data_IF_486418966486
#
_entry.id   IF_486418966486
#
_cell.length_a   1.000
_cell.length_b   1.000
_cell.length_c   1.000
_cell.angle_alpha   90.00
_cell.angle_beta   90.00
_cell.angle_gamma   90.00
#
_symmetry.space_group_name_H-M   'P 1'
#
loop_
_entity.id
_entity.type
_entity.pdbx_description
1 polymer ?
#
# COMPACT_ATOMS: atom_id res chain seq x y z
N UNK A 1 -8.02 16.66 3.07
CA UNK A 1 -9.14 16.55 3.69
C UNK A 1 -9.11 15.59 4.94
N UNK A 2 -10.13 15.65 5.73
CA UNK A 2 -10.43 14.69 6.87
C UNK A 2 -10.58 13.15 6.13
N UNK A 3 -10.02 12.12 7.06
CA UNK A 3 -10.51 10.92 6.49
C UNK A 3 -11.21 10.30 6.71
N UNK A 4 -12.35 10.69 7.90
CA UNK A 4 -14.10 10.29 8.11
C UNK A 4 -14.44 10.88 6.29
N UNK A 5 -14.49 12.33 6.31
CA UNK A 5 -14.96 12.90 5.01
C UNK A 5 -14.63 12.30 3.64
N UNK A 6 -13.94 11.88 3.33
CA UNK A 6 -13.20 10.82 2.82
C UNK A 6 -14.13 9.45 2.57
N UNK A 7 -14.41 9.07 3.74
CA UNK A 7 -15.53 7.61 3.89
C UNK A 7 -16.39 8.15 3.51
N UNK A 8 -17.04 8.98 3.97
CA UNK A 8 -18.73 8.90 3.80
C UNK A 8 -18.79 9.76 2.56
N UNK A 9 -17.93 9.80 1.77
CA UNK A 9 -17.47 10.46 0.20
C UNK A 9 -17.63 8.80 -0.67
N UNK A 10 -16.53 8.18 0.08
CA UNK A 10 -16.63 6.99 -0.84
C UNK A 10 -18.04 5.82 -0.56
N UNK A 11 -18.60 5.50 0.71
CA UNK A 11 -19.19 4.76 1.12
C UNK A 11 -20.52 4.74 0.28
N UNK A 12 -21.41 5.84 0.08
CA UNK A 12 -22.54 5.60 -0.62
C UNK A 12 -22.64 4.82 -2.09
N UNK A 13 -21.11 4.66 -3.01
CA UNK A 13 -20.60 4.21 -3.98
C UNK A 13 -20.60 3.17 -3.76
N UNK A 14 -20.33 2.80 -2.64
CA UNK A 14 -20.28 1.24 -2.37
C UNK A 14 -21.56 0.10 -2.75
N UNK A 15 -22.50 0.96 -2.53
CA UNK A 15 -24.20 0.61 -3.39
C UNK A 15 -23.90 -0.15 -4.35
N UNK A 16 -23.42 0.89 -5.78
CA UNK A 16 -23.48 0.45 -6.63
C UNK A 16 -22.46 -0.63 -7.48
N UNK A 17 -21.48 -1.16 -6.79
CA UNK A 17 -20.57 -2.13 -6.69
C UNK A 17 -19.17 -1.97 -5.85
N UNK A 18 -18.40 -3.05 -6.44
CA UNK A 18 -17.08 -3.32 -6.26
C UNK A 18 -16.01 -1.66 -6.62
N UNK A 19 -15.45 -1.90 -5.03
CA UNK A 19 -14.75 -0.80 -5.32
C UNK A 19 -13.12 -0.54 -4.87
N UNK A 20 -11.72 -0.64 -5.58
CA UNK A 20 -10.51 -1.09 -5.06
C UNK A 20 -10.10 0.61 -5.12
N UNK A 21 -10.24 0.60 -4.05
CA UNK A 21 -9.40 2.15 -3.41
C UNK A 21 -7.68 1.84 -2.53
N UNK A 22 -7.18 2.86 -3.33
CA UNK A 22 -5.62 2.70 -2.97
C UNK A 22 -5.50 3.42 -1.84
N UNK A 23 -4.51 3.71 -1.13
CA UNK A 23 -3.97 4.04 -0.01
C UNK A 23 -2.58 4.61 -0.29
N UNK A 24 -2.36 5.83 -0.69
CA UNK A 24 -0.70 5.84 -1.16
C UNK A 24 -0.29 6.82 0.11
N UNK A 25 0.92 7.44 0.10
CA UNK A 25 1.78 8.14 0.77
C UNK A 25 3.36 7.83 1.21
N UNK A 26 4.47 8.86 1.53
CA UNK A 26 5.65 8.26 1.85
C UNK A 26 5.44 7.07 2.62
N UNK A 27 6.86 6.46 2.79
CA UNK A 27 7.18 5.77 4.20
C UNK A 27 6.93 6.25 5.36
N UNK A 28 6.22 5.76 6.22
CA UNK A 28 5.67 6.05 7.70
C UNK A 28 4.78 7.14 7.75
N UNK A 29 4.11 7.15 6.53
CA UNK A 29 2.33 8.25 6.75
C UNK A 29 1.64 6.91 7.41
N UNK A 30 1.38 6.47 7.60
CA UNK A 30 0.76 5.66 8.60
C UNK A 30 -0.68 5.35 7.70
N UNK A 31 -0.01 4.34 6.11
CA UNK A 31 -0.90 4.11 5.39
C UNK A 31 -1.90 2.99 5.77
N UNK A 32 -0.99 1.92 6.34
CA UNK A 32 -1.80 0.25 7.10
C UNK A 32 -2.71 0.51 8.08
N UNK A 33 -1.96 1.68 9.04
CA UNK A 33 -3.42 2.05 10.11
C UNK A 33 -4.20 3.13 9.44
N UNK A 34 -4.37 3.59 8.18
CA UNK A 34 -5.75 4.00 7.74
C UNK A 34 -6.56 3.02 6.69
N UNK A 35 -5.99 2.10 5.94
CA UNK A 35 -5.99 1.18 5.83
C UNK A 35 -6.99 0.29 6.73
N UNK A 36 -6.18 0.04 7.92
CA UNK A 36 -6.88 -1.23 8.95
C UNK A 36 -8.69 -0.28 9.61
N UNK A 37 -8.57 1.08 9.56
CA UNK A 37 -9.40 2.08 10.04
C UNK A 37 -10.84 1.86 9.11
N UNK A 38 -10.27 2.47 7.84
CA UNK A 38 -11.17 2.10 6.72
C UNK A 38 -11.87 0.59 6.39
N UNK A 39 -11.28 -0.25 6.39
CA UNK A 39 -11.68 -1.69 7.09
C UNK A 39 -12.86 -1.46 8.02
N UNK A 40 -12.22 -1.62 8.62
CA UNK A 40 -12.69 -1.61 10.13
C UNK A 40 -14.48 -0.68 10.01
N UNK A 41 -14.43 0.40 9.34
CA UNK A 41 -15.76 1.31 9.24
C UNK A 41 -16.53 0.11 8.23
N UNK A 42 -15.94 0.11 7.11
CA UNK A 42 -16.62 -0.93 6.08
C UNK A 42 -17.28 -1.94 6.43
N UNK A 43 -16.44 -2.79 7.22
CA UNK A 43 -17.05 -4.09 8.18
C UNK A 43 -18.42 -3.27 9.11
N UNK A 44 -18.42 -2.09 9.73
CA UNK A 44 -18.88 -1.56 11.08
C UNK A 44 -20.33 -1.37 10.22
N UNK A 45 -19.90 -0.83 8.88
CA UNK A 45 -21.20 -0.68 7.82
C UNK A 45 -22.16 -1.54 7.58
N UNK A 46 -21.52 -3.36 7.82
CA UNK A 46 -22.12 -4.26 7.53
C UNK A 46 -21.57 -4.62 5.26
N UNK A 47 -20.51 -4.17 5.37
CA UNK A 47 -20.16 -3.68 3.56
C UNK A 47 -18.59 -4.63 3.95
N UNK A 48 -19.01 -6.29 3.56
CA UNK A 48 -17.51 -6.59 3.60
C UNK A 48 -16.53 -6.18 2.51
N UNK A 49 -15.12 -6.37 3.29
CA UNK A 49 -13.66 -5.40 3.13
C UNK A 49 -12.62 -6.28 2.79
N UNK A 50 -11.29 -6.30 2.48
CA UNK A 50 -10.65 -7.17 2.30
C UNK A 50 -9.07 -5.94 2.43
N UNK A 51 -8.17 -5.77 2.98
CA UNK A 51 -6.97 -5.40 2.75
C UNK A 51 -6.05 -6.39 2.31
N UNK A 52 -5.70 -5.56 0.68
CA UNK A 52 -4.39 -6.39 0.16
C UNK A 52 -2.96 -5.51 0.00
N UNK A 53 -2.29 -5.50 0.76
CA UNK A 53 -1.08 -4.31 1.00
C UNK A 53 -0.16 -4.67 -0.42
N UNK A 54 0.46 -3.66 -0.74
CA UNK A 54 1.67 -3.60 -2.18
C UNK A 54 2.39 -4.86 -1.51
N UNK A 55 3.07 -4.41 -0.06
CA UNK A 55 4.19 -5.45 0.46
C UNK A 55 4.26 -6.52 0.33
N UNK A 56 3.42 -7.03 -0.04
CA UNK A 56 3.08 -8.96 -0.36
C UNK A 56 3.55 -8.92 -1.58
N UNK A 57 3.56 -7.87 -2.72
CA UNK A 57 4.41 -7.86 -3.56
C UNK A 57 6.21 -7.76 -3.89
N UNK A 58 6.54 -7.61 -2.88
CA UNK A 58 8.52 -7.59 -2.18
C UNK A 58 9.23 -8.82 -3.18
N UNK A 59 9.72 -8.56 -3.90
CA UNK A 59 10.79 -9.65 -4.63
C UNK A 59 11.78 -10.56 -3.25
N UNK A 60 11.60 -11.95 -3.13
CA UNK A 60 12.52 -12.65 -2.17
C UNK A 60 13.74 -12.29 -1.71
N UNK A 61 14.18 -12.10 -1.07
CA UNK A 61 15.27 -12.02 -0.25
C UNK A 61 16.25 -12.46 -1.11
N UNK A 62 16.13 -13.88 -1.66
CA UNK A 62 17.41 -14.37 -2.24
C UNK A 62 16.86 -13.70 -3.64
N UNK A 63 16.44 -13.47 -4.41
CA UNK A 63 16.60 -12.79 -5.75
C UNK A 63 16.87 -11.15 -6.02
N UNK A 64 16.72 -10.87 -4.14
CA UNK A 64 17.33 -9.06 -3.99
C UNK A 64 19.12 -9.78 -3.85
N UNK A 65 19.53 -10.62 -3.64
CA UNK A 65 20.57 -11.10 -2.80
C UNK A 65 21.29 -11.37 -4.44
N UNK A 66 20.80 -11.99 -5.08
CA UNK A 66 20.82 -12.40 -6.59
C UNK A 66 21.56 -11.48 -7.63
N UNK A 67 20.49 -10.10 -7.21
CA UNK A 67 20.62 -9.29 -8.24
C UNK A 67 21.41 -8.14 -7.12
N UNK A 68 21.87 -8.28 -6.01
CA UNK A 68 22.58 -6.91 -5.36
C UNK A 68 21.61 -5.80 -4.85
N UNK A 69 20.86 -6.34 -5.08
CA UNK A 69 19.46 -5.18 -4.36
C UNK A 69 19.43 -4.83 -2.91
N UNK A 70 19.84 -5.93 -1.90
CA UNK A 70 19.22 -5.96 -0.95
C UNK A 70 19.71 -5.02 -0.22
N UNK A 71 20.63 -3.68 -0.11
CA UNK A 71 20.45 -2.56 0.14
C UNK A 71 19.61 -1.62 0.12
N UNK A 72 18.84 -1.79 -0.84
CA UNK A 72 17.47 -1.01 -1.69
C UNK A 72 16.55 -1.70 -1.74
N UNK A 73 16.25 -2.63 -0.67
CA UNK A 73 15.14 -2.97 -0.37
C UNK A 73 13.79 -2.38 -0.46
N UNK A 74 12.63 -2.34 -0.85
CA UNK A 74 11.84 -1.45 -0.40
C UNK A 74 11.98 -0.35 -1.53
N UNK A 75 12.80 -0.31 -2.71
CA UNK A 75 12.82 0.80 -3.82
C UNK A 75 11.86 0.14 -5.14
N UNK A 76 10.97 0.93 -5.86
CA UNK A 76 10.35 0.25 -6.70
C UNK A 76 10.42 -1.04 -7.48
N UNK A 77 12.02 -1.11 -8.12
CA UNK A 77 12.27 -1.96 -8.69
C UNK A 77 12.54 -3.56 -8.00
N UNK A 78 12.20 -3.22 -6.72
CA UNK A 78 12.77 -4.54 -5.74
C UNK A 78 10.96 -4.98 -5.52
N UNK A 79 9.93 -4.59 -6.26
CA UNK A 79 8.72 -5.72 -6.56
C UNK A 79 8.48 -5.99 -7.34
N UNK A 80 7.78 -6.68 -7.59
CA UNK A 80 6.86 -7.41 -8.50
C UNK A 80 5.85 -6.58 -9.26
N UNK A 81 5.60 -5.43 -9.75
CA UNK A 81 4.93 -4.32 -9.84
C UNK A 81 3.67 -4.95 -10.68
N UNK A 82 4.39 -5.55 -11.73
CA UNK A 82 3.47 -6.42 -13.02
C UNK A 82 2.18 -7.70 -12.28
N UNK A 83 3.03 -8.36 -11.92
CA UNK A 83 2.08 -9.56 -10.74
C UNK A 83 1.06 -8.74 -9.87
N UNK A 84 1.42 -7.62 -9.24
CA UNK A 84 0.80 -6.88 -8.64
C UNK A 84 -0.50 -6.08 -9.12
N UNK A 85 -0.36 -5.77 -10.37
CA UNK A 85 -1.26 -4.55 -11.31
C UNK A 85 -2.05 -6.16 -11.69
N UNK A 86 -1.47 -7.52 -12.27
CA UNK A 86 -2.27 -8.09 -12.47
C UNK A 86 -3.17 -8.72 -11.06
N UNK A 87 -2.87 -9.27 -10.06
CA UNK A 87 -3.68 -9.19 -8.94
C UNK A 87 -5.06 -7.86 -9.23
N UNK A 88 -4.37 -6.99 -8.91
CA UNK A 88 -5.60 -5.73 -8.84
C UNK A 88 -6.80 -5.94 -9.97
N UNK A 89 -6.30 -6.11 -11.27
CA UNK A 89 -7.03 -6.50 -12.42
C UNK A 89 -7.98 -7.39 -12.19
N UNK A 90 -7.68 -8.84 -11.91
CA UNK A 90 -8.48 -9.92 -11.42
C UNK A 90 -9.61 -9.56 -10.14
N UNK A 91 -8.66 -8.84 -9.55
CA UNK A 91 -10.08 -8.85 -8.29
C UNK A 91 -10.99 -7.63 -8.34
N UNK A 92 -10.61 -6.74 -9.30
CA UNK A 92 -11.60 -5.79 -10.23
C UNK A 92 -12.72 -6.29 -10.85
N UNK A 93 -12.35 -7.40 -11.67
CA UNK A 93 -13.18 -8.33 -12.63
C UNK A 93 -13.80 -9.22 -12.25
N UNK A 94 -13.37 -9.74 -11.08
CA UNK A 94 -13.90 -10.99 -10.74
C UNK A 94 -15.65 -11.09 -9.89
N UNK A 95 -16.40 -11.71 -10.80
CA UNK A 95 -17.58 -11.93 -10.61
C UNK A 95 -18.06 -12.65 -9.50
N UNK A 96 -19.45 -12.54 -8.75
CA UNK A 96 -20.27 -13.04 -7.73
C UNK A 96 -20.09 -14.74 -8.00
N UNK A 97 -19.89 -15.38 -9.19
CA UNK A 97 -19.36 -16.65 -9.45
C UNK A 97 -18.19 -17.22 -9.31
N UNK A 98 -17.33 -16.30 -9.31
CA UNK A 98 -16.06 -16.73 -9.51
C UNK A 98 -15.52 -16.83 -8.40
N UNK A 99 -14.41 -17.90 -8.30
CA UNK A 99 -13.33 -18.56 -7.62
C UNK A 99 -12.72 -17.22 -6.36
N UNK A 100 -12.35 -17.44 -4.98
CA UNK A 100 -11.43 -16.82 -4.21
C UNK A 100 -10.35 -17.01 -4.84
N UNK A 101 -9.55 -14.82 -4.90
CA UNK A 101 -8.64 -14.95 -5.33
C UNK A 101 -7.48 -14.77 -4.41
N UNK A 102 -6.86 -15.33 -4.40
CA UNK A 102 -5.53 -15.44 -3.46
C UNK A 102 -4.07 -14.24 -3.74
N UNK A 103 -4.34 -13.47 -2.78
CA UNK A 103 -3.24 -12.63 -2.35
C UNK A 103 -2.41 -12.76 -1.44
N UNK A 104 -0.69 -12.30 -1.54
CA UNK A 104 0.07 -12.49 -0.97
C UNK A 104 0.23 -11.59 0.49
N UNK A 105 0.61 -12.17 1.18
CA UNK A 105 1.46 -11.40 2.60
C UNK A 105 2.85 -11.13 2.69
N UNK A 106 3.31 -9.48 3.08
CA UNK A 106 4.55 -9.87 3.42
C UNK A 106 4.54 -10.00 5.15
N UNK A 107 5.75 -10.91 5.38
CA UNK A 107 5.71 -11.45 6.71
C UNK A 107 6.67 -10.81 6.91
N UNK A 108 6.75 -10.00 8.02
CA UNK A 108 8.16 -9.28 8.43
C UNK A 108 9.12 -10.25 9.17
N UNK A 109 8.95 -11.27 10.33
CA UNK A 109 9.83 -12.15 10.84
C UNK A 109 10.18 -13.01 9.72
N UNK A 110 9.67 -13.29 8.46
CA UNK A 110 10.65 -13.70 7.94
C UNK A 110 11.43 -12.80 6.60
N UNK A 111 10.54 -11.49 6.93
CA UNK A 111 10.91 -10.51 5.81
C UNK A 111 11.07 -10.99 4.44
N UNK A 112 10.07 -12.24 4.29
CA UNK A 112 9.67 -12.47 2.79
C UNK A 112 8.08 -12.49 1.96
N UNK A 113 7.39 -12.01 1.21
CA UNK A 113 6.43 -12.22 0.96
C UNK A 113 6.00 -13.84 1.24
N UNK A 114 4.76 -13.91 1.37
CA UNK A 114 4.37 -15.36 1.44
C UNK A 114 2.91 -15.50 0.69
N UNK A 115 3.26 -16.38 -0.19
CA UNK A 115 1.76 -16.44 -0.97
C UNK A 115 0.24 -17.34 -0.40
N UNK A 116 -0.63 -16.52 -1.09
CA UNK A 116 -1.96 -17.27 -0.76
C UNK A 116 -2.23 -17.29 0.63
N UNK A 117 -1.80 -15.95 0.78
CA UNK A 117 -2.03 -15.06 2.35
C UNK A 117 -3.19 -14.84 2.72
N UNK A 118 -3.63 -14.07 1.80
CA UNK A 118 -5.19 -13.31 1.82
C UNK A 118 -5.69 -13.62 0.66
N UNK A 119 -7.36 -13.69 0.93
CA UNK A 119 -8.31 -14.23 0.17
C UNK A 119 -9.09 -12.86 -0.07
N UNK A 120 -9.36 -13.08 -1.03
CA UNK A 120 -10.18 -11.66 -1.59
C UNK A 120 -11.44 -12.43 -2.23
N UNK A 121 -12.70 -12.58 -1.30
CA UNK A 121 -14.01 -13.16 -1.57
C UNK A 121 -14.78 -12.35 -3.06
N UNK A 122 -15.44 -13.44 -3.98
CA UNK A 122 -16.36 -12.81 -4.64
C UNK A 122 -17.55 -11.47 -4.58
N UNK A 123 -18.08 -11.74 -2.62
CA UNK A 123 -18.79 -10.49 -2.41
C UNK A 123 -18.37 -9.65 -1.55
N UNK A 124 -16.88 -9.64 -1.50
CA UNK A 124 -15.73 -8.21 -1.15
C UNK A 124 -16.50 -7.22 -2.14
N UNK A 125 -17.36 -6.34 -1.33
CA UNK A 125 -17.51 -5.21 -2.23
C UNK A 125 -16.19 -3.71 -2.05
N UNK A 126 -15.79 -3.67 -1.12
CA UNK A 126 -14.49 -2.69 -0.86
C UNK A 126 -13.03 -3.59 -0.43
N UNK A 127 -12.14 -3.08 -1.68
CA UNK A 127 -10.85 -3.79 -1.86
C UNK A 127 -10.05 -2.63 -1.25
N UNK A 128 -9.39 -2.81 -0.68
CA UNK A 128 -8.27 -1.65 0.04
C UNK A 128 -6.94 -2.25 -0.21
N UNK A 129 -6.15 -1.48 -0.66
CA UNK A 129 -5.02 -1.61 -1.08
C UNK A 129 -3.88 -0.64 -1.41
N UNK A 130 -2.73 -0.90 -0.28
CA UNK A 130 -2.09 0.17 0.29
C UNK A 130 -0.52 -0.04 0.08
N UNK A 131 0.49 1.27 -0.13
CA UNK A 131 1.41 1.37 -0.68
C UNK A 131 2.27 2.44 -1.11
N UNK A 132 3.66 2.70 -1.25
CA UNK A 132 4.45 3.76 -1.31
C UNK A 132 3.66 4.36 -3.12
N UNK A 133 3.97 3.38 -3.66
CA UNK A 133 4.22 3.12 -5.05
C UNK A 133 2.79 3.59 -6.35
N UNK A 134 1.77 3.29 -5.63
CA UNK A 134 0.70 2.88 -6.33
C UNK A 134 -0.22 4.36 -7.40
N UNK A 135 0.83 5.64 -7.25
CA UNK A 135 0.49 6.47 -8.41
C UNK A 135 1.74 7.18 -9.14
N UNK A 136 2.54 6.30 -8.99
CA UNK A 136 4.00 6.29 -9.95
C UNK A 136 3.37 6.14 -11.22
N UNK A 137 3.91 7.54 -12.23
CA UNK A 137 3.33 7.29 -13.65
C UNK A 137 4.39 6.69 -14.33
N UNK A 138 5.02 6.04 -14.54
CA UNK A 138 6.77 4.61 -14.65
C UNK A 138 5.94 3.61 -14.32
N UNK A 139 6.07 2.66 -15.68
CA UNK A 139 5.97 1.16 -15.74
C UNK A 139 7.40 0.35 -15.62
N UNK A 140 6.29 -0.72 -14.41
CA UNK A 140 5.42 -1.19 -14.10
C UNK A 140 3.91 -0.62 -13.56
N UNK A 141 4.53 0.41 -12.65
CA UNK A 141 3.52 0.95 -11.53
C UNK A 141 2.53 1.66 -12.59
N UNK A 142 2.38 2.27 -13.60
CA UNK A 142 1.04 2.88 -14.63
C UNK A 142 0.02 2.33 -14.36
N UNK A 143 0.41 0.87 -14.80
CA UNK A 143 -0.50 0.20 -14.71
C UNK A 143 -1.34 -0.40 -13.67
N UNK A 144 -0.69 -0.25 -12.24
CA UNK A 144 -1.30 -0.03 -10.76
C UNK A 144 -2.40 0.70 -10.75
N UNK A 145 -1.86 1.82 -10.95
CA UNK A 145 -3.00 2.99 -11.07
C UNK A 145 -4.09 2.45 -11.52
N UNK A 146 -4.13 2.03 -12.70
CA UNK A 146 -4.96 1.88 -13.67
C UNK A 146 -6.02 1.10 -13.21
N UNK A 147 -5.95 0.20 -12.53
CA UNK A 147 -6.90 -0.73 -11.39
C UNK A 147 -7.41 -0.39 -10.65
N UNK A 148 -6.76 1.02 -9.95
CA UNK A 148 -7.64 1.52 -8.75
C UNK A 148 -8.80 2.92 -9.14
N UNK A 149 -9.80 2.84 -8.78
CA UNK A 149 -11.16 3.33 -9.13
C UNK A 149 -11.16 4.74 -8.12
N UNK A 150 -10.39 5.01 -6.82
CA UNK A 150 -10.14 5.80 -6.64
C UNK A 150 -8.63 5.35 -5.18
N UNK A 151 -7.61 6.85 -4.96
CA UNK A 151 -6.56 6.54 -4.52
C UNK A 151 -6.61 7.54 -3.57
N UNK A 152 -5.91 7.35 -2.42
CA UNK A 152 -6.15 8.51 -1.23
C UNK A 152 -4.61 8.68 -0.88
N UNK A 153 -3.85 10.22 -1.27
CA UNK A 153 -2.61 10.39 -0.61
C UNK A 153 -2.33 10.82 0.80
N UNK A 154 -1.95 10.19 1.62
CA UNK A 154 -1.80 10.54 3.16
C UNK A 154 -0.85 11.93 3.15
N UNK A 155 -1.03 12.90 3.20
CA UNK A 155 -0.17 13.57 3.45
C UNK A 155 0.44 14.22 4.61
N UNK A 156 1.59 13.91 5.63
CA UNK A 156 2.63 14.29 6.77
C UNK A 156 3.66 14.50 6.55
N UNK A 157 3.43 15.91 7.60
CA UNK A 157 5.12 16.70 7.55
C UNK A 157 6.55 16.22 7.72
N UNK A 158 7.72 16.73 6.62
CA UNK A 158 8.48 16.06 6.24
C UNK A 158 9.18 15.36 8.07
N UNK A 159 9.53 16.19 8.73
CA UNK A 159 9.79 16.19 10.49
C UNK A 159 9.04 14.60 11.09
N UNK A 160 7.79 14.65 11.36
CA UNK A 160 6.95 13.82 12.01
C UNK A 160 7.63 12.69 11.00
N UNK A 161 7.43 12.50 9.66
CA UNK A 161 7.73 11.22 9.16
C UNK A 161 8.89 10.70 9.39
N UNK A 162 10.00 11.76 9.35
CA UNK A 162 11.34 11.27 9.53
C UNK A 162 11.61 10.95 11.00
N UNK A 163 11.20 11.04 11.83
CA UNK A 163 10.75 10.82 13.53
C UNK A 163 10.39 9.54 13.54
N UNK A 164 9.06 9.06 12.65
CA UNK A 164 8.15 7.86 13.04
C UNK A 164 9.13 7.01 12.20
N UNK A 165 9.92 7.29 11.39
CA UNK A 165 10.78 6.42 9.99
C UNK A 165 11.85 5.64 11.11
N UNK A 166 12.75 6.80 11.70
CA UNK A 166 13.90 6.67 12.75
C UNK A 166 13.38 5.45 13.69
N UNK A 167 12.33 6.07 14.63
CA UNK A 167 11.47 5.16 15.68
C UNK A 167 11.51 3.74 14.99
N UNK A 168 10.50 3.60 14.02
CA UNK A 168 10.49 2.21 13.51
C UNK A 168 11.74 1.27 13.35
N UNK A 169 12.55 1.92 12.74
CA UNK A 169 13.62 1.03 12.60
C UNK A 169 14.08 0.66 13.76
N UNK A 170 14.47 1.30 14.58
CA UNK A 170 15.12 1.19 16.30
C UNK A 170 14.13 0.30 16.80
N UNK A 171 12.88 -0.16 17.04
CA UNK A 171 11.59 -0.76 17.15
C UNK A 171 11.93 -2.49 16.82
N UNK A 172 12.73 -2.57 15.15
CA UNK A 172 13.30 -3.23 14.82
C UNK A 172 14.47 -4.02 14.76
N UNK A 173 15.41 -3.22 16.01
CA UNK A 173 16.17 -3.77 16.39
C UNK A 173 17.39 -3.06 15.35
N UNK A 174 17.19 -1.95 14.86
CA UNK A 174 18.45 -0.73 14.63
C UNK A 174 18.97 -0.42 15.57
N UNK A 175 20.07 0.13 15.65
CA UNK A 175 20.80 1.03 16.45
C UNK A 175 20.46 2.35 16.22
N UNK A 176 20.73 3.63 16.82
CA UNK A 176 20.25 3.93 16.54
C UNK A 176 20.74 5.45 15.34
N UNK A 177 21.80 4.67 15.52
CA UNK A 177 22.99 5.43 13.51
C UNK A 177 22.09 4.96 12.54
N UNK A 178 22.38 3.60 13.11
CA UNK A 178 21.93 2.52 11.30
C UNK A 178 19.99 3.38 10.87
N UNK A 179 19.28 3.42 11.90
CA UNK A 179 18.00 4.22 12.21
C UNK A 179 18.03 5.18 11.21
N UNK A 180 18.68 6.21 11.39
CA UNK A 180 18.79 7.79 11.21
C UNK A 180 19.32 7.42 9.86
N UNK A 181 20.63 6.87 9.68
CA UNK A 181 20.76 6.42 8.37
C UNK A 181 20.01 5.95 6.96
N UNK A 182 19.54 5.01 7.48
CA UNK A 182 18.55 4.35 6.77
C UNK A 182 17.50 5.21 6.59
N UNK A 183 16.45 5.76 7.60
CA UNK A 183 15.51 6.67 7.61
C UNK A 183 16.02 8.13 6.29
N UNK A 184 17.43 8.43 6.59
CA UNK A 184 17.72 9.78 5.58
C UNK A 184 18.69 9.35 4.16
N UNK A 185 18.83 8.25 4.18
CA UNK A 185 19.48 7.59 2.78
C UNK A 185 18.03 7.23 1.98
N UNK A 186 17.84 6.16 2.17
CA UNK A 186 17.14 5.54 0.67
C UNK A 186 15.53 5.30 1.26
N UNK A 187 15.07 5.87 2.56
CA UNK A 187 13.69 6.29 2.59
C UNK A 187 13.08 7.36 2.44
N UNK A 188 14.52 8.61 2.24
CA UNK A 188 13.86 9.77 1.84
C UNK A 188 14.50 9.53 0.53
N UNK A 189 14.57 8.95 -0.54
CA UNK A 189 14.80 9.12 -2.07
C UNK A 189 13.36 8.68 -1.94
N UNK A 190 12.93 7.69 -1.77
CA UNK A 190 11.61 6.73 -1.75
C UNK A 190 10.67 7.52 -1.29
N UNK A 191 10.77 8.53 0.06
CA UNK A 191 9.85 9.64 -0.25
C UNK A 191 9.71 10.62 -0.81
N UNK A 192 10.82 11.13 -1.65
CA UNK A 192 10.73 12.26 -2.78
C UNK A 192 10.05 11.84 -3.91
N UNK A 193 10.58 10.41 -4.01
CA UNK A 193 9.65 9.82 -5.36
C UNK A 193 8.17 10.11 -5.13
N UNK A 194 8.10 9.47 -4.21
CA UNK A 194 6.35 9.15 -3.80
C UNK A 194 5.78 10.89 -3.77
N UNK A 195 6.23 11.66 -2.95
CA UNK A 195 5.86 13.23 -3.11
C UNK A 195 5.64 13.59 -4.43
N UNK A 196 6.11 13.51 -5.40
CA UNK A 196 6.47 13.57 -6.66
C UNK A 196 5.26 13.34 -7.18
N UNK A 197 4.56 12.02 -7.03
CA UNK A 197 4.01 11.59 -7.52
C UNK A 197 2.15 11.82 -6.94
N UNK A 198 2.14 13.26 -6.01
CA UNK A 198 1.18 13.37 -5.16
C UNK A 198 -0.50 13.47 -6.37
N UNK A 199 0.14 14.69 -6.97
CA UNK A 199 -0.78 15.14 -7.72
C UNK A 199 -1.65 14.28 -8.75
N UNK A 200 -0.91 12.98 -8.80
CA UNK A 200 -2.25 12.15 -9.26
C UNK A 200 -3.08 11.40 -8.63
N UNK A 201 -2.96 12.01 -7.44
CA UNK A 201 -4.56 11.54 -6.06
C UNK A 201 -5.64 11.86 -6.25
N UNK A 202 -6.64 11.41 -6.47
CA UNK A 202 -8.05 11.45 -6.07
C UNK A 202 -8.83 12.52 -4.68
N UNK A 203 -7.50 12.02 -3.71
CA UNK A 203 -7.87 12.50 -2.51
C UNK A 203 -7.06 12.75 -1.90
N UNK A 204 -6.30 14.23 -1.02
CA UNK A 204 -4.94 14.57 -0.62
C UNK A 204 -5.90 14.16 1.00
N UNK A 205 -5.40 13.34 2.02
CA UNK A 205 -5.82 13.15 3.15
C UNK A 205 -4.64 13.77 4.25
N UNK A 206 -4.79 14.65 4.86
CA UNK A 206 -4.14 15.22 6.11
C UNK A 206 -3.58 14.43 6.75
N UNK A 207 -2.63 13.46 7.47
CA UNK A 207 -2.81 13.14 9.00
C UNK A 207 -2.57 13.89 9.62
N UNK A 208 -3.26 14.14 10.77
CA UNK A 208 -2.36 14.96 12.20
C UNK A 208 -1.31 14.09 13.07
#
# INVERSE_FOLDING_TARGET
>A
MRLEHAWDRLRPRLDAGRIVLGITGPPAAGKSTVAEQVHGWSIAAGIPAVVVPMDGYHLAQAVLDARSWADVKGAPHTFDAAGYADLLRRVRTQAASDSTVWAPRFDRSLEDPIAGAIAVAPDDRLIITEGNYLLLEQDPWRAVRACLDECWYLELPDGVRRERLTRRHQDFGRSPQEAAHRALGTDEVNARLVAASRRAADVVIRAD
#
